data_IF_389117621559
#
_entry.id   IF_389117621559
#
_cell.length_a   1.000
_cell.length_b   1.000
_cell.length_c   1.000
_cell.angle_alpha   90.00
_cell.angle_beta   90.00
_cell.angle_gamma   90.00
#
_symmetry.space_group_name_H-M   'P 1'
#
loop_
_entity.id
_entity.type
_entity.pdbx_description
1 polymer ?
#
# COMPACT_ATOMS: atom_id res chain seq x y z
N UNK A 1 -22.89 -1.51 -45.69
CA UNK A 1 -21.65 -2.09 -45.28
C UNK A 1 -20.79 -1.68 -44.16
N UNK A 2 -21.45 -0.60 -43.55
CA UNK A 2 -20.43 0.35 -42.81
C UNK A 2 -20.34 0.01 -41.26
N UNK A 3 -21.68 -0.93 -40.95
CA UNK A 3 -22.07 -1.15 -39.79
C UNK A 3 -21.67 -2.31 -38.86
N UNK A 4 -20.72 -3.17 -40.09
CA UNK A 4 -19.84 -4.71 -39.41
C UNK A 4 -18.77 -4.33 -38.72
N UNK A 5 -17.87 -3.43 -39.36
CA UNK A 5 -16.37 -2.93 -38.48
C UNK A 5 -16.63 -2.18 -37.66
N UNK A 6 -17.54 -1.38 -37.48
CA UNK A 6 -17.88 -0.55 -36.30
C UNK A 6 -18.44 -1.17 -35.17
N UNK A 7 -19.39 -2.52 -35.29
CA UNK A 7 -19.35 -3.38 -34.04
C UNK A 7 -18.31 -4.34 -33.65
N UNK A 8 -17.51 -4.08 -34.65
CA UNK A 8 -16.11 -5.29 -34.35
C UNK A 8 -15.40 -4.21 -33.54
N UNK A 9 -14.46 -3.27 -33.89
CA UNK A 9 -14.23 -1.98 -33.08
C UNK A 9 -15.08 -1.60 -31.84
N UNK A 10 -16.19 -1.33 -31.89
CA UNK A 10 -16.61 -1.60 -30.07
C UNK A 10 -16.55 -2.58 -29.60
N UNK A 11 -16.46 -3.83 -30.43
CA UNK A 11 -16.25 -5.09 -29.25
C UNK A 11 -14.80 -5.27 -28.62
N UNK A 12 -13.97 -4.57 -29.72
CA UNK A 12 -12.72 -4.64 -29.24
C UNK A 12 -12.34 -3.76 -28.03
N UNK A 13 -12.86 -2.72 -28.25
CA UNK A 13 -12.84 -1.58 -27.26
C UNK A 13 -13.19 -1.75 -26.07
N UNK A 14 -14.18 -2.85 -25.84
CA UNK A 14 -14.67 -3.08 -24.36
C UNK A 14 -13.69 -3.97 -24.15
N UNK A 15 -13.20 -5.09 -24.51
CA UNK A 15 -12.41 -6.10 -24.08
C UNK A 15 -11.19 -5.36 -23.95
N UNK A 16 -10.52 -4.17 -23.69
CA UNK A 16 -9.51 -3.50 -23.03
C UNK A 16 -10.17 -2.75 -22.15
N UNK A 17 -10.94 -2.52 -21.77
CA UNK A 17 -11.39 -2.17 -20.59
C UNK A 17 -11.61 -3.19 -19.39
N UNK A 18 -10.63 -4.01 -19.46
CA UNK A 18 -9.79 -4.87 -17.96
C UNK A 18 -9.31 -3.97 -17.01
N UNK A 19 -10.11 -3.94 -15.66
CA UNK A 19 -9.60 -3.26 -14.20
C UNK A 19 -8.29 -4.43 -14.47
N UNK A 20 -7.46 -3.86 -14.11
CA UNK A 20 -5.90 -4.65 -14.21
C UNK A 20 -6.29 -5.15 -12.49
N UNK A 21 -6.06 -5.94 -12.12
CA UNK A 21 -5.88 -6.48 -10.70
C UNK A 21 -4.55 -6.95 -10.27
N UNK A 22 -3.94 -6.44 -11.02
CA UNK A 22 -2.52 -6.99 -10.60
C UNK A 22 -1.51 -6.68 -9.58
N UNK A 23 -1.27 -7.15 -8.42
CA UNK A 23 -0.92 -6.88 -7.18
C UNK A 23 0.73 -5.75 -7.33
N UNK A 24 1.17 -6.22 -8.52
CA UNK A 24 2.69 -6.18 -8.78
C UNK A 24 3.31 -6.60 -7.73
N UNK A 25 3.54 -7.72 -7.03
CA UNK A 25 4.42 -8.40 -6.56
C UNK A 25 5.64 -9.36 -7.43
N UNK A 26 6.66 -9.31 -6.61
CA UNK A 26 7.87 -10.34 -7.48
C UNK A 26 7.49 -11.54 -7.30
N UNK A 27 8.12 -12.17 -8.56
CA UNK A 27 8.18 -13.41 -8.69
C UNK A 27 8.02 -14.65 -7.59
N UNK A 28 7.37 -15.66 -7.58
CA UNK A 28 7.82 -16.89 -6.58
C UNK A 28 6.90 -15.84 -4.76
N UNK A 29 6.28 -15.01 -4.73
CA UNK A 29 6.14 -14.19 -3.59
C UNK A 29 4.40 -14.14 -3.22
N UNK A 30 3.93 -13.92 -2.13
CA UNK A 30 2.56 -13.98 -2.21
C UNK A 30 2.22 -13.17 -0.58
N UNK A 31 1.27 -13.22 -0.40
CA UNK A 31 0.59 -12.08 0.63
C UNK A 31 0.31 -11.12 1.01
N UNK A 32 -0.36 -10.25 1.52
CA UNK A 32 -0.39 -9.06 2.49
C UNK A 32 -0.37 -8.95 3.44
N UNK A 33 0.89 -8.45 4.07
CA UNK A 33 0.60 -8.30 5.80
C UNK A 33 0.14 -7.17 6.50
N UNK A 34 -0.88 -7.27 6.86
CA UNK A 34 -1.19 -6.07 7.94
C UNK A 34 -0.51 -5.90 8.93
N UNK A 35 0.50 -4.74 9.16
CA UNK A 35 1.06 -4.77 10.32
C UNK A 35 0.78 -3.68 10.80
N UNK A 36 -0.02 -4.11 11.57
CA UNK A 36 -1.35 -2.67 12.04
C UNK A 36 -0.65 -1.88 13.69
N UNK A 37 -0.82 -0.64 13.15
CA UNK A 37 -0.17 0.38 14.22
C UNK A 37 1.43 0.07 14.17
N UNK A 38 1.95 -0.28 13.53
CA UNK A 38 3.38 -0.38 13.31
C UNK A 38 4.25 0.75 13.02
N UNK A 39 5.11 1.26 13.44
CA UNK A 39 6.05 2.27 13.24
C UNK A 39 6.92 2.16 11.49
N UNK A 40 6.89 3.03 10.98
CA UNK A 40 7.86 3.03 9.05
C UNK A 40 9.29 2.07 9.68
N UNK A 41 10.05 2.44 10.86
CA UNK A 41 11.24 1.85 10.94
C UNK A 41 10.89 0.46 11.42
N UNK A 42 9.98 0.27 12.08
CA UNK A 42 9.73 -1.63 12.83
C UNK A 42 9.42 -2.27 11.16
N UNK A 43 8.44 -1.51 10.59
CA UNK A 43 7.86 -2.42 9.34
C UNK A 43 9.44 -2.71 8.03
N UNK A 44 10.51 -1.48 8.12
CA UNK A 44 11.59 -1.92 7.17
C UNK A 44 12.48 -2.50 7.80
N UNK A 45 12.26 -2.82 8.93
CA UNK A 45 13.90 -3.77 9.77
C UNK A 45 12.67 -5.53 9.45
N UNK A 46 11.53 -5.32 9.48
CA UNK A 46 10.76 -6.60 9.34
C UNK A 46 10.83 -6.98 8.03
N UNK A 47 10.80 -6.11 6.96
CA UNK A 47 10.54 -6.49 5.39
C UNK A 47 12.60 -7.06 5.35
N UNK A 48 13.29 -6.67 6.16
CA UNK A 48 14.75 -7.25 6.02
C UNK A 48 14.78 -8.50 6.14
N UNK A 49 14.71 -8.57 7.82
CA UNK A 49 14.84 -9.99 8.67
C UNK A 49 13.89 -10.94 8.38
N UNK A 50 12.59 -10.82 8.25
CA UNK A 50 11.86 -12.00 8.30
C UNK A 50 10.65 -12.04 7.07
N UNK A 51 10.60 -10.56 6.43
CA UNK A 51 9.25 -10.80 5.63
C UNK A 51 9.67 -11.05 4.05
N UNK A 52 10.75 -10.81 3.80
CA UNK A 52 11.92 -10.65 2.30
C UNK A 52 12.14 -12.18 2.48
N UNK A 53 13.10 -12.75 3.68
CA UNK A 53 13.56 -14.38 3.57
C UNK A 53 11.77 -15.50 3.14
N UNK A 54 10.90 -14.80 3.46
CA UNK A 54 9.53 -15.93 4.21
C UNK A 54 8.96 -15.65 2.66
N UNK A 55 9.42 -14.62 1.94
CA UNK A 55 8.85 -14.80 0.62
C UNK A 55 7.05 -13.84 0.62
N UNK A 56 7.11 -13.27 1.85
CA UNK A 56 5.45 -12.52 2.10
C UNK A 56 6.03 -11.19 0.65
N UNK A 57 4.98 -10.60 0.02
CA UNK A 57 5.31 -9.54 -1.14
C UNK A 57 4.78 -8.66 -0.89
N UNK A 58 4.06 -7.83 0.44
CA UNK A 58 3.83 -6.99 0.90
C UNK A 58 3.27 -6.24 1.72
N UNK A 59 3.43 -5.57 2.38
CA UNK A 59 2.77 -5.12 3.83
C UNK A 59 1.51 -3.20 3.54
N UNK A 60 0.57 -3.91 4.00
CA UNK A 60 -0.16 -2.85 3.96
C UNK A 60 -0.07 -2.48 5.84
N UNK A 61 0.05 -0.93 5.45
CA UNK A 61 0.16 -0.16 6.30
C UNK A 61 -0.94 0.86 7.24
N UNK A 62 -1.13 1.21 8.33
CA UNK A 62 -2.03 2.48 8.76
C UNK A 62 -2.02 3.20 8.05
N UNK A 63 -2.87 4.30 8.31
CA UNK A 63 -3.03 5.25 7.28
C UNK A 63 -1.80 6.59 7.87
N UNK A 64 -1.00 6.83 6.66
CA UNK A 64 0.38 7.13 6.90
C UNK A 64 0.50 8.79 6.63
N UNK A 65 -1.54 9.65 6.42
CA UNK A 65 -1.22 10.98 6.10
C UNK A 65 -1.74 11.49 8.03
N UNK A 66 -1.50 12.53 7.85
CA UNK A 66 -1.63 13.84 9.38
C UNK A 66 -3.02 13.37 9.87
N UNK A 67 -3.67 13.03 10.70
CA UNK A 67 -5.10 12.48 11.56
C UNK A 67 -5.12 13.18 13.17
N UNK A 68 -6.18 13.13 13.35
CA UNK A 68 -6.71 13.78 14.59
C UNK A 68 -6.00 13.41 15.86
N UNK A 69 -5.31 14.08 16.54
CA UNK A 69 -5.03 13.46 17.98
C UNK A 69 -5.99 13.40 18.80
N UNK A 70 -6.43 11.82 19.32
CA UNK A 70 -7.54 12.08 20.69
C UNK A 70 -7.00 11.81 21.67
N UNK A 71 -6.82 13.05 22.29
CA UNK A 71 -6.01 12.80 24.26
C UNK A 71 -7.29 12.31 24.91
N UNK A 72 -8.39 12.80 24.61
CA UNK A 72 -9.51 12.24 25.59
C UNK A 72 -9.70 10.70 26.09
N UNK A 73 -9.26 9.99 24.70
CA UNK A 73 -9.53 8.55 25.01
C UNK A 73 -7.91 7.38 24.61
N UNK A 74 -7.16 7.79 25.14
CA UNK A 74 -5.78 7.32 25.39
C UNK A 74 -5.43 7.08 24.15
N UNK A 75 -5.66 7.95 23.02
CA UNK A 75 -5.08 8.05 21.71
C UNK A 75 -5.12 6.77 20.80
N UNK A 76 -6.53 6.43 20.72
CA UNK A 76 -7.26 5.14 20.34
C UNK A 76 -6.81 5.07 18.57
N UNK A 77 -6.69 3.54 18.39
CA UNK A 77 -6.38 3.02 16.99
C UNK A 77 -6.88 4.08 16.21
N UNK A 78 -8.51 4.19 16.18
CA UNK A 78 -9.17 4.78 15.09
C UNK A 78 -9.07 5.68 14.86
N UNK A 79 -7.90 6.93 15.58
CA UNK A 79 -8.04 7.96 15.62
C UNK A 79 -7.34 8.39 13.62
N UNK A 80 -6.51 7.22 13.65
CA UNK A 80 -6.08 7.58 11.88
C UNK A 80 -6.76 7.09 10.92
N UNK A 81 -7.97 7.03 11.38
CA UNK A 81 -9.18 7.67 9.99
C UNK A 81 -9.98 8.82 10.19
N UNK A 82 -9.61 9.35 11.16
CA UNK A 82 -9.60 10.88 10.90
C UNK A 82 -8.92 12.07 10.50
N UNK A 83 -9.03 11.96 9.34
CA UNK A 83 -7.97 12.95 8.20
C UNK A 83 -7.94 14.62 8.61
N UNK A 84 -6.64 14.47 8.62
CA UNK A 84 -6.50 16.50 8.88
C UNK A 84 -6.42 16.86 8.02
N UNK A 85 -4.51 16.45 7.17
CA UNK A 85 -4.55 16.71 5.82
C UNK A 85 -3.36 15.29 4.94
N UNK A 86 -3.06 15.76 3.94
CA UNK A 86 -2.01 14.68 3.36
C UNK A 86 -0.88 14.84 3.69
N UNK A 87 -0.61 15.40 4.38
CA UNK A 87 1.37 15.58 4.95
C UNK A 87 1.14 14.41 5.72
N UNK A 88 2.21 13.12 5.06
CA UNK A 88 3.44 12.02 5.46
C UNK A 88 3.79 12.43 6.92
N UNK A 89 3.03 12.37 7.91
CA UNK A 89 2.98 13.17 9.74
C UNK A 89 2.18 11.72 10.28
N UNK A 90 2.76 10.79 10.92
CA UNK A 90 1.88 9.90 11.81
C UNK A 90 2.29 9.72 13.22
N UNK A 91 2.11 8.95 14.12
CA UNK A 91 2.65 8.38 15.19
C UNK A 91 3.58 7.15 14.59
N UNK A 92 3.48 6.30 13.45
CA UNK A 92 4.10 5.75 13.12
C UNK A 92 5.33 6.63 12.38
N UNK A 93 5.59 7.17 12.19
CA UNK A 93 6.67 8.36 11.51
C UNK A 93 6.21 9.78 10.59
N UNK A 94 7.45 10.34 10.27
CA UNK A 94 7.36 11.36 9.00
C UNK A 94 7.81 10.86 7.87
N UNK A 95 7.47 11.51 6.62
CA UNK A 95 7.92 11.72 4.86
C UNK A 95 9.26 10.84 5.10
N UNK A 96 10.33 11.05 5.61
CA UNK A 96 11.83 10.73 5.50
C UNK A 96 11.68 9.40 6.30
N UNK A 97 11.32 8.36 7.22
CA UNK A 97 11.09 7.44 7.88
C UNK A 97 10.12 6.88 6.94
N UNK A 98 9.14 6.78 6.38
CA UNK A 98 8.60 6.33 5.23
C UNK A 98 8.99 6.27 4.04
N UNK A 99 9.52 7.43 3.26
CA UNK A 99 10.52 6.58 2.72
C UNK A 99 12.07 6.02 2.50
N UNK A 100 12.11 5.70 3.62
CA UNK A 100 13.24 5.03 4.08
C UNK A 100 12.45 3.45 4.24
N UNK A 101 11.64 3.21 4.69
CA UNK A 101 10.70 2.14 4.80
C UNK A 101 10.52 1.36 3.60
N UNK A 102 9.82 2.36 2.74
CA UNK A 102 9.23 1.95 1.29
C UNK A 102 10.93 1.62 0.37
N UNK A 103 11.58 2.59 0.62
CA UNK A 103 13.18 2.07 -0.29
C UNK A 103 13.96 0.44 0.12
N UNK A 104 13.91 0.41 1.47
CA UNK A 104 14.06 -0.93 2.49
C UNK A 104 13.38 -2.45 2.05
N UNK A 105 12.25 -2.39 1.64
CA UNK A 105 11.03 -3.29 1.30
C UNK A 105 11.22 -3.44 0.26
N UNK A 106 11.03 -2.45 -0.87
CA UNK A 106 11.42 -2.88 -2.13
C UNK A 106 12.18 -3.40 -2.20
N UNK A 107 13.54 -2.66 -1.95
CA UNK A 107 15.29 -3.45 -2.28
C UNK A 107 14.94 -5.00 -1.41
N UNK A 108 14.33 -5.50 -1.14
CA UNK A 108 13.75 -6.84 -0.60
C UNK A 108 13.12 -7.57 -1.17
N UNK A 109 12.22 -6.83 -2.05
CA UNK A 109 10.50 -7.45 -2.96
C UNK A 109 9.68 -7.12 -2.00
N UNK A 110 9.80 -7.02 -0.89
CA UNK A 110 8.27 -6.51 0.05
C UNK A 110 7.43 -5.37 -0.24
#
# INVERSE_FOLDING_TARGET
>A
MIMRPLVVIGLLTLALVQAQKDPHWESGRSAIVHLFEWKFEDIAAECERFLGPRGFASVQTSPVNEYLAITSNNRPWWERYQPVSYKIISRSGDEAAFKDMVSRCNAVGV
#
